data_IF_020594292121
#
_entry.id   IF_020594292121
#
_cell.length_a   1.000
_cell.length_b   1.000
_cell.length_c   1.000
_cell.angle_alpha   90.00
_cell.angle_beta   90.00
_cell.angle_gamma   90.00
#
_symmetry.space_group_name_H-M   'P 1'
#
loop_
_entity.id
_entity.type
_entity.pdbx_description
1 polymer ?
#
# COMPACT_ATOMS: atom_id res chain seq x y z
N UNK A 1 -23.59 12.05 -21.70
CA UNK A 1 -23.41 11.13 -20.90
C UNK A 1 -23.71 9.67 -21.09
N UNK A 2 -24.90 9.57 -21.92
CA UNK A 2 -24.63 7.88 -21.97
C UNK A 2 -24.13 7.13 -22.27
N UNK A 3 -23.01 8.27 -23.43
CA UNK A 3 -21.79 7.67 -24.27
C UNK A 3 -20.84 7.64 -23.04
N UNK A 4 -20.26 8.76 -22.27
CA UNK A 4 -19.10 8.38 -21.64
C UNK A 4 -18.99 7.62 -20.30
N UNK A 5 -20.36 7.29 -19.85
CA UNK A 5 -20.00 7.01 -18.71
C UNK A 5 -19.47 4.89 -18.63
N UNK A 6 -20.31 4.22 -19.66
CA UNK A 6 -19.83 3.07 -19.80
C UNK A 6 -18.39 3.10 -20.11
N UNK A 7 -18.10 4.53 -21.11
CA UNK A 7 -16.31 4.68 -21.67
C UNK A 7 -15.43 4.41 -20.53
N UNK A 8 -16.09 5.26 -19.62
CA UNK A 8 -15.02 5.32 -18.24
C UNK A 8 -15.22 4.11 -17.41
N UNK A 9 -16.33 3.41 -17.21
CA UNK A 9 -16.39 2.59 -15.94
C UNK A 9 -15.52 1.37 -17.00
N UNK A 10 -15.57 1.07 -18.41
CA UNK A 10 -14.46 0.35 -19.17
C UNK A 10 -13.04 0.50 -18.72
N UNK A 11 -12.40 1.89 -19.10
CA UNK A 11 -11.09 2.40 -18.84
C UNK A 11 -10.66 1.77 -17.02
N UNK A 12 -12.05 2.30 -15.99
CA UNK A 12 -11.62 2.48 -14.73
C UNK A 12 -11.42 0.74 -14.57
N UNK A 13 -11.81 0.19 -15.12
CA UNK A 13 -12.45 -1.57 -14.86
C UNK A 13 -10.70 -1.90 -15.23
N UNK A 14 -9.92 -1.45 -16.13
CA UNK A 14 -8.89 -2.19 -17.00
C UNK A 14 -7.75 -1.32 -16.01
N UNK A 15 -7.79 -0.15 -14.98
CA UNK A 15 -6.83 0.30 -14.25
C UNK A 15 -6.69 -0.81 -12.78
N UNK A 16 -7.92 -1.82 -12.66
CA UNK A 16 -7.00 -2.82 -11.84
C UNK A 16 -7.47 -2.93 -10.49
N UNK A 17 -8.35 -1.23 -9.72
CA UNK A 17 -8.77 -1.21 -8.60
C UNK A 17 -7.41 -0.02 -8.79
N UNK A 18 -6.60 0.34 -8.62
CA UNK A 18 -6.05 1.58 -8.85
C UNK A 18 -6.75 3.24 -8.74
N UNK A 19 -7.60 3.11 -9.23
CA UNK A 19 -8.59 4.19 -9.62
C UNK A 19 -9.96 3.72 -9.09
N UNK A 20 -11.00 4.60 -8.90
CA UNK A 20 -12.32 4.20 -8.29
C UNK A 20 -13.04 5.43 -8.67
N UNK A 21 -14.36 4.87 -9.79
CA UNK A 21 -15.25 5.76 -10.16
C UNK A 21 -16.48 6.02 -9.15
N UNK A 22 -16.62 7.46 -9.24
CA UNK A 22 -18.25 7.52 -8.80
C UNK A 22 -19.05 8.48 -9.21
N UNK A 23 -20.67 8.25 -9.73
CA UNK A 23 -21.47 9.14 -10.57
C UNK A 23 -21.83 9.95 -9.43
N UNK A 24 -22.05 11.31 -9.66
CA UNK A 24 -23.37 11.99 -8.96
C UNK A 24 -24.21 12.64 -9.65
N UNK A 25 -25.13 12.56 -9.50
CA UNK A 25 -26.15 13.64 -10.14
C UNK A 25 -26.43 14.90 -9.57
N UNK A 26 -26.10 16.01 -10.33
CA UNK A 26 -26.19 17.58 -10.02
C UNK A 26 -27.58 17.68 -9.79
N UNK A 27 -28.35 17.18 -10.37
CA UNK A 27 -29.93 17.81 -9.71
C UNK A 27 -30.35 17.39 -8.45
N UNK A 28 -29.47 16.52 -7.77
CA UNK A 28 -29.99 16.15 -6.27
C UNK A 28 -28.88 16.37 -5.42
N UNK A 29 -27.67 16.71 -6.24
CA UNK A 29 -26.35 17.25 -5.64
C UNK A 29 -26.22 18.74 -5.57
N UNK A 30 -27.03 19.41 -5.93
CA UNK A 30 -26.38 21.01 -6.38
C UNK A 30 -25.58 21.86 -5.27
N UNK A 31 -25.67 21.49 -4.21
CA UNK A 31 -24.58 22.10 -2.77
C UNK A 31 -23.08 21.85 -3.88
N UNK A 32 -22.59 20.26 -4.07
CA UNK A 32 -21.61 20.13 -4.25
C UNK A 32 -21.10 20.47 -6.06
N UNK A 33 -21.94 20.35 -6.73
CA UNK A 33 -22.16 21.15 -7.76
C UNK A 33 -21.42 22.80 -8.06
N UNK A 34 -21.77 23.51 -7.14
CA UNK A 34 -21.90 24.42 -6.86
C UNK A 34 -20.09 24.84 -6.37
N UNK A 35 -19.82 24.03 -5.59
CA UNK A 35 -18.85 23.93 -4.67
C UNK A 35 -17.62 23.27 -5.86
N UNK A 36 -17.96 22.77 -6.87
CA UNK A 36 -16.80 21.88 -7.81
C UNK A 36 -16.54 23.44 -9.18
N UNK A 37 -17.80 24.08 -8.83
CA UNK A 37 -18.46 24.84 -9.73
C UNK A 37 -18.67 24.65 -11.46
N UNK A 38 -19.67 23.31 -10.98
CA UNK A 38 -20.17 22.66 -12.45
C UNK A 38 -20.60 23.62 -13.59
N UNK A 39 -20.22 23.86 -14.87
CA UNK A 39 -20.99 24.65 -15.39
C UNK A 39 -21.94 23.89 -16.45
N UNK A 40 -21.21 22.61 -16.64
CA UNK A 40 -21.38 21.85 -17.71
C UNK A 40 -21.42 20.45 -17.50
N UNK A 41 -22.55 19.51 -18.15
CA UNK A 41 -22.39 18.37 -18.26
C UNK A 41 -22.34 17.87 -19.61
N UNK A 42 -21.43 16.78 -19.62
CA UNK A 42 -21.15 15.69 -18.12
C UNK A 42 -19.36 16.55 -18.16
N UNK A 43 -19.32 16.61 -16.56
CA UNK A 43 -18.19 16.86 -16.61
C UNK A 43 -17.12 15.86 -15.26
N UNK A 44 -16.20 15.62 -15.57
CA UNK A 44 -14.81 14.54 -15.02
C UNK A 44 -14.55 15.43 -13.94
N UNK A 45 -13.99 14.86 -12.97
CA UNK A 45 -13.02 15.33 -11.97
C UNK A 45 -12.42 13.87 -11.70
N UNK A 46 -10.87 14.18 -11.29
CA UNK A 46 -10.30 13.26 -10.82
C UNK A 46 -9.46 14.15 -9.19
N UNK A 47 -9.95 13.12 -8.03
CA UNK A 47 -9.32 13.93 -7.26
C UNK A 47 -8.05 13.07 -6.52
N UNK A 48 -7.25 13.21 -6.28
CA UNK A 48 -5.96 12.50 -5.02
C UNK A 48 -6.18 13.01 -3.58
N UNK A 49 -6.18 11.79 -2.76
CA UNK A 49 -5.98 12.92 -1.28
C UNK A 49 -6.72 13.88 -0.77
N UNK A 50 -8.66 13.73 -1.70
CA UNK A 50 -9.05 14.98 -1.22
C UNK A 50 -8.95 15.95 -2.15
N UNK A 51 -7.66 15.90 -2.83
CA UNK A 51 -8.03 17.50 -4.10
C UNK A 51 -8.12 17.12 -5.26
N UNK A 52 -8.47 17.91 -5.88
CA UNK A 52 -9.00 17.87 -7.26
C UNK A 52 -7.47 17.71 -8.26
N UNK A 53 -7.02 16.89 -8.81
CA UNK A 53 -5.28 16.84 -9.34
C UNK A 53 -5.79 16.75 -11.04
N UNK A 54 -7.22 16.32 -11.59
CA UNK A 54 -7.20 16.81 -13.54
C UNK A 54 -8.45 16.61 -13.54
N UNK A 55 -9.47 16.71 -14.73
CA UNK A 55 -10.20 16.83 -15.05
C UNK A 55 -10.65 17.18 -16.48
N UNK A 56 -12.21 17.26 -17.01
CA UNK A 56 -11.75 17.53 -17.98
C UNK A 56 -13.55 17.61 -18.48
N UNK A 57 -14.23 18.11 -19.43
CA UNK A 57 -15.40 18.62 -19.64
C UNK A 57 -15.73 18.23 -20.93
N UNK A 58 -17.17 17.45 -21.28
CA UNK A 58 -17.78 17.19 -22.28
C UNK A 58 -17.46 15.79 -22.60
N UNK A 59 -17.79 15.60 -23.51
CA UNK A 59 -17.91 14.17 -24.43
C UNK A 59 -15.94 14.23 -24.93
N UNK A 60 -15.55 13.10 -24.85
CA UNK A 60 -14.21 12.26 -24.75
C UNK A 60 -14.11 11.31 -25.75
N UNK A 61 -13.18 11.52 -26.81
CA UNK A 61 -12.96 10.06 -27.46
C UNK A 61 -12.55 9.44 -26.42
N UNK A 62 -12.61 7.46 -26.39
CA UNK A 62 -12.51 6.44 -26.15
C UNK A 62 -11.01 6.79 -25.28
N UNK A 63 -9.78 7.08 -26.71
CA UNK A 63 -8.23 7.37 -26.31
C UNK A 63 -7.78 8.00 -25.66
N UNK A 64 -8.85 9.19 -25.42
CA UNK A 64 -8.36 10.45 -24.26
C UNK A 64 -9.03 9.73 -23.16
N UNK A 65 -10.00 8.91 -23.27
CA UNK A 65 -10.65 8.35 -21.68
C UNK A 65 -9.43 7.65 -21.45
N UNK A 66 -9.16 6.75 -21.94
CA UNK A 66 -7.94 5.89 -21.47
C UNK A 66 -7.01 6.38 -21.37
N UNK A 67 -6.32 7.15 -21.89
CA UNK A 67 -5.17 8.34 -21.67
C UNK A 67 -5.18 8.89 -20.15
N UNK A 68 -6.67 9.81 -20.25
CA UNK A 68 -6.77 10.42 -18.88
C UNK A 68 -6.88 9.12 -17.21
N UNK A 69 -7.40 7.95 -17.59
CA UNK A 69 -7.41 6.81 -16.46
C UNK A 69 -5.86 6.63 -16.66
N UNK A 70 -4.90 6.37 -17.29
CA UNK A 70 -3.77 6.02 -17.27
C UNK A 70 -2.60 7.26 -16.34
N UNK A 71 -2.94 8.43 -16.99
CA UNK A 71 -2.42 8.98 -16.35
C UNK A 71 -2.79 9.06 -14.94
N UNK A 72 -3.87 9.07 -14.29
CA UNK A 72 -4.30 9.19 -13.05
C UNK A 72 -3.47 8.14 -12.01
N UNK A 73 -3.87 6.50 -12.91
CA UNK A 73 -3.06 5.22 -12.25
C UNK A 73 -1.52 5.70 -11.82
N UNK A 74 -0.93 6.50 -13.05
CA UNK A 74 0.45 6.74 -12.61
C UNK A 74 1.04 7.84 -11.97
N UNK A 75 -0.23 8.69 -11.89
CA UNK A 75 0.09 9.64 -10.63
C UNK A 75 -0.37 9.36 -9.60
N UNK A 76 -1.35 8.66 -8.93
CA UNK A 76 -1.38 7.54 -8.16
C UNK A 76 -0.61 6.30 -7.50
N UNK A 77 0.62 5.70 -8.58
CA UNK A 77 1.60 5.43 -8.44
C UNK A 77 2.65 6.00 -7.88
N UNK A 78 2.73 7.16 -8.07
CA UNK A 78 4.03 7.81 -8.44
C UNK A 78 3.91 9.39 -7.07
N UNK A 79 2.40 9.17 -6.60
CA UNK A 79 2.23 10.08 -5.38
C UNK A 79 1.90 9.41 -4.38
N UNK A 80 2.02 7.91 -4.24
CA UNK A 80 2.09 7.14 -3.10
C UNK A 80 3.61 6.94 -3.00
N UNK A 81 4.53 7.86 -2.92
CA UNK A 81 5.63 7.56 -1.95
C UNK A 81 5.10 7.06 -1.10
N UNK A 82 6.50 5.87 -0.55
CA UNK A 82 5.73 4.52 0.46
C UNK A 82 5.16 5.17 1.72
N UNK A 83 4.06 4.38 1.81
CA UNK A 83 3.04 4.58 2.54
C UNK A 83 3.57 5.13 3.78
N UNK A 84 3.39 5.76 5.01
CA UNK A 84 3.51 6.11 6.64
C UNK A 84 4.50 4.64 7.02
N UNK A 85 3.76 3.79 6.47
CA UNK A 85 4.04 2.46 7.20
C UNK A 85 5.27 1.56 6.49
N UNK A 86 5.00 1.71 5.06
CA UNK A 86 6.30 1.53 4.30
C UNK A 86 7.60 2.15 4.34
N UNK A 87 7.47 3.57 4.83
CA UNK A 87 8.37 4.48 5.11
C UNK A 87 9.55 3.96 6.32
N UNK A 88 8.15 3.64 7.36
CA UNK A 88 8.52 3.30 8.53
C UNK A 88 9.30 1.96 8.05
N UNK A 89 9.47 0.62 7.90
CA UNK A 89 9.63 -0.50 7.50
C UNK A 89 10.94 -0.44 6.58
N UNK A 90 11.02 0.49 5.97
CA UNK A 90 12.40 0.77 5.49
C UNK A 90 13.60 1.29 6.16
N UNK A 91 13.61 2.66 6.87
CA UNK A 91 13.90 2.86 8.09
C UNK A 91 14.62 1.66 9.16
N UNK A 92 13.29 0.72 9.48
CA UNK A 92 14.05 -0.12 10.24
C UNK A 92 14.96 -1.53 10.10
N UNK A 93 14.26 -1.47 9.02
CA UNK A 93 15.22 -2.67 7.88
C UNK A 93 16.89 -1.78 7.57
N UNK A 94 16.99 -0.73 7.53
CA UNK A 94 17.76 -0.07 7.24
C UNK A 94 18.68 0.24 8.71
N UNK A 95 18.01 0.42 9.99
CA UNK A 95 18.42 0.47 11.36
C UNK A 95 19.01 -1.03 11.32
N UNK A 96 18.47 -1.78 11.16
CA UNK A 96 18.73 -3.35 11.35
C UNK A 96 20.06 -3.65 10.43
N UNK A 97 20.40 -3.14 9.46
CA UNK A 97 21.51 -3.61 8.40
C UNK A 97 22.93 -2.54 8.76
N UNK A 98 22.59 -1.54 9.48
CA UNK A 98 23.61 -0.54 10.66
C UNK A 98 23.71 -1.07 11.68
N UNK A 99 23.31 -2.20 12.27
CA UNK A 99 23.78 -3.35 13.20
C UNK A 99 22.82 -2.43 14.73
N UNK A 100 21.86 -1.40 14.30
CA UNK A 100 20.86 -0.57 15.44
C UNK A 100 19.57 -1.44 15.90
N UNK A 101 20.37 -2.50 16.52
CA UNK A 101 18.96 -3.65 16.81
C UNK A 101 17.70 -3.33 17.34
N UNK A 102 18.62 -2.66 18.74
CA UNK A 102 17.43 -1.63 19.54
C UNK A 102 16.34 -0.72 18.69
N UNK A 103 16.85 0.18 17.88
CA UNK A 103 16.15 1.44 17.02
C UNK A 103 15.40 0.39 15.53
N UNK A 104 15.55 -0.60 15.28
CA UNK A 104 15.00 -1.63 14.57
C UNK A 104 13.77 -1.78 15.10
N UNK A 105 13.93 -2.46 15.94
CA UNK A 105 12.77 -3.52 16.85
C UNK A 105 11.75 -2.35 17.50
N UNK A 106 12.00 -0.97 17.75
CA UNK A 106 11.36 -0.22 18.53
C UNK A 106 10.49 0.19 16.72
N UNK A 107 10.82 0.37 15.90
CA UNK A 107 9.98 0.75 14.74
C UNK A 107 9.15 0.10 14.21
N UNK A 108 9.97 -1.42 14.31
CA UNK A 108 8.67 -2.26 13.77
C UNK A 108 7.88 -2.93 14.78
N UNK A 109 7.95 -2.35 15.97
CA UNK A 109 6.91 -2.58 16.79
C UNK A 109 6.37 -1.60 17.05
N UNK A 110 6.37 -0.40 16.25
CA UNK A 110 5.12 0.62 15.98
C UNK A 110 4.44 0.63 14.80
N UNK A 111 5.36 -0.30 13.93
CA UNK A 111 4.42 -0.83 12.70
C UNK A 111 3.29 -2.06 13.27
N UNK A 112 3.69 -2.54 13.78
CA UNK A 112 2.53 -3.81 14.44
C UNK A 112 1.52 -3.55 15.57
N UNK A 113 2.12 -2.17 16.01
CA UNK A 113 0.51 -1.47 16.92
C UNK A 113 -0.08 -0.90 15.67
N UNK A 114 -0.16 -0.80 14.89
CA UNK A 114 -0.75 0.09 13.78
C UNK A 114 -1.71 -0.89 12.80
N UNK A 115 -0.61 -2.14 12.66
CA UNK A 115 -1.27 -2.92 11.53
C UNK A 115 -0.27 -4.94 12.10
N UNK A 116 -0.89 -5.14 12.92
CA UNK A 116 -0.52 -6.12 13.56
C UNK A 116 -0.58 -7.61 12.85
N UNK A 117 -0.91 -7.81 11.64
CA UNK A 117 -0.87 -8.90 10.69
C UNK A 117 0.85 -8.17 9.72
N UNK A 118 0.99 -7.23 9.49
CA UNK A 118 2.28 -6.68 8.75
C UNK A 118 3.65 -7.88 8.58
N UNK A 119 3.41 -8.80 7.81
CA UNK A 119 4.44 -9.98 7.96
C UNK A 119 5.68 -9.58 7.33
N UNK A 120 5.89 -7.95 6.91
CA UNK A 120 7.72 -7.27 7.02
C UNK A 120 7.99 -7.24 8.10
N UNK A 121 6.65 -5.98 9.22
CA UNK A 121 7.49 -6.01 10.24
C UNK A 121 7.02 -6.99 11.35
N UNK A 122 6.89 -7.92 11.53
CA UNK A 122 6.93 -8.89 12.01
C UNK A 122 8.37 -9.75 11.59
N UNK A 123 8.60 -10.37 10.51
CA UNK A 123 9.74 -11.13 10.09
C UNK A 123 10.93 -10.07 10.53
N UNK A 124 10.95 -8.77 9.85
CA UNK A 124 11.86 -7.87 10.75
C UNK A 124 12.69 -7.63 12.06
N UNK A 125 11.20 -7.92 13.28
CA UNK A 125 11.28 -7.95 14.70
C UNK A 125 11.80 -9.34 15.09
N UNK A 126 11.41 -10.05 14.98
CA UNK A 126 12.04 -11.71 14.47
C UNK A 126 14.01 -11.61 14.03
N UNK A 127 14.27 -11.06 12.72
CA UNK A 127 15.11 -10.87 12.60
C UNK A 127 15.94 -9.51 13.65
N UNK A 128 15.91 -8.87 14.20
CA UNK A 128 16.51 -7.61 15.25
C UNK A 128 16.57 -8.91 16.73
N UNK A 129 16.08 -9.55 16.98
CA UNK A 129 15.98 -10.69 17.90
C UNK A 129 17.11 -11.53 17.75
N UNK A 130 16.88 -12.20 16.61
CA UNK A 130 18.34 -13.22 16.03
C UNK A 130 19.42 -12.59 15.77
N UNK A 131 19.71 -11.18 15.10
CA UNK A 131 20.84 -10.27 15.48
C UNK A 131 21.39 -9.93 16.29
N UNK A 132 20.38 -9.94 18.26
CA UNK A 132 20.93 -9.83 18.72
C UNK A 132 21.04 -10.68 19.75
N UNK A 133 21.15 -11.93 19.00
CA UNK A 133 21.45 -12.98 19.73
C UNK A 133 20.44 -13.74 20.85
N UNK A 134 19.28 -13.21 20.53
CA UNK A 134 17.92 -13.41 21.33
C UNK A 134 17.25 -14.73 20.24
N UNK A 135 17.73 -15.90 20.29
CA UNK A 135 17.57 -16.68 19.33
C UNK A 135 15.60 -17.39 20.26
N UNK A 136 16.02 -17.69 21.13
CA UNK A 136 14.79 -18.32 22.00
C UNK A 136 13.25 -17.18 21.63
N UNK A 137 13.59 -16.07 22.20
CA UNK A 137 12.27 -15.19 21.78
C UNK A 137 12.37 -15.30 20.21
N UNK A 138 13.11 -14.85 19.23
CA UNK A 138 12.96 -15.13 18.19
C UNK A 138 12.35 -16.12 17.56
N UNK A 139 12.53 -17.13 17.97
CA UNK A 139 12.17 -18.77 17.70
C UNK A 139 10.50 -19.00 18.11
N UNK A 140 10.50 -18.47 19.43
CA UNK A 140 8.72 -18.30 20.04
C UNK A 140 8.02 -17.51 19.24
N UNK A 141 8.27 -16.61 18.87
CA UNK A 141 7.75 -15.24 17.82
C UNK A 141 7.21 -16.51 16.17
N UNK A 142 8.09 -16.93 16.27
CA UNK A 142 8.09 -17.86 14.24
C UNK A 142 7.16 -18.64 14.67
N UNK A 143 7.17 -19.20 15.70
CA UNK A 143 6.21 -20.84 15.85
C UNK A 143 5.40 -20.18 16.16
N UNK A 144 4.96 -19.04 16.75
CA UNK A 144 3.38 -18.57 17.46
C UNK A 144 2.94 -18.10 15.90
N UNK A 145 3.44 -18.04 14.81
CA UNK A 145 2.84 -17.69 13.68
C UNK A 145 2.22 -19.02 12.80
N UNK A 146 0.85 -18.74 11.98
CA UNK A 146 0.30 -19.57 11.56
C UNK A 146 1.12 -19.83 9.91
N UNK A 147 0.56 -21.34 9.34
CA UNK A 147 1.61 -22.19 8.48
C UNK A 147 1.43 -20.81 7.36
N UNK A 148 0.06 -20.35 7.05
CA UNK A 148 0.10 -19.44 6.02
C UNK A 148 0.94 -18.10 6.26
N UNK A 149 1.10 -17.88 6.90
CA UNK A 149 2.20 -16.43 7.41
C UNK A 149 3.38 -16.64 7.01
N UNK A 150 3.44 -17.79 7.73
CA UNK A 150 5.28 -18.28 7.65
C UNK A 150 5.86 -18.06 6.38
N UNK A 151 4.65 -18.84 5.54
CA UNK A 151 4.84 -18.96 3.77
C UNK A 151 5.13 -17.85 3.07
N UNK A 152 4.87 -17.03 3.47
CA UNK A 152 5.26 -15.41 3.21
C UNK A 152 7.07 -15.36 2.96
N UNK A 153 6.69 -15.07 1.75
CA UNK A 153 8.71 -14.22 1.31
C UNK A 153 9.30 -13.62 2.26
N UNK A 154 8.72 -12.84 3.27
CA UNK A 154 9.14 -12.41 4.48
C UNK A 154 10.29 -12.69 5.28
N UNK A 155 9.35 -14.10 5.51
CA UNK A 155 9.63 -15.41 6.28
C UNK A 155 10.96 -16.02 5.55
N UNK A 156 11.17 -15.99 4.65
CA UNK A 156 12.23 -16.80 4.35
C UNK A 156 13.83 -16.48 4.65
N UNK A 157 14.23 -15.81 4.88
CA UNK A 157 15.46 -15.16 5.42
C UNK A 157 15.65 -15.57 6.59
N UNK A 158 14.15 -15.53 8.13
CA UNK A 158 14.24 -15.59 9.30
C UNK A 158 14.04 -17.31 9.04
N UNK A 159 13.13 -17.41 8.79
CA UNK A 159 13.28 -19.55 8.56
C UNK A 159 14.51 -19.72 8.05
N UNK A 160 15.73 -19.53 7.16
CA UNK A 160 16.85 -20.22 7.35
C UNK A 160 17.80 -19.81 8.02
N UNK A 161 17.89 -18.55 8.57
CA UNK A 161 18.77 -18.34 10.11
C UNK A 161 18.18 -19.21 11.42
N UNK A 162 17.36 -19.38 11.51
CA UNK A 162 16.85 -20.46 12.49
C UNK A 162 17.10 -21.56 12.54
N UNK A 163 16.91 -22.01 11.42
CA UNK A 163 17.55 -23.68 11.03
C UNK A 163 18.97 -23.88 11.11
N UNK A 164 19.88 -22.35 10.74
CA UNK A 164 21.13 -22.42 10.93
C UNK A 164 21.91 -22.47 12.35
N UNK A 165 21.05 -22.00 13.19
CA UNK A 165 21.19 -21.70 14.31
C UNK A 165 20.99 -22.74 15.29
N UNK A 166 19.86 -23.85 15.06
CA UNK A 166 19.48 -25.33 15.58
C UNK A 166 20.73 -25.96 14.96
N UNK A 167 21.04 -26.17 13.95
CA UNK A 167 22.43 -26.59 13.51
C UNK A 167 23.77 -26.62 14.22
N UNK A 168 24.03 -25.52 14.56
CA UNK A 168 25.48 -24.83 14.81
C UNK A 168 24.88 -25.31 16.99
N UNK A 169 23.86 -25.61 17.28
CA UNK A 169 23.63 -25.90 18.36
C UNK A 169 23.43 -27.55 18.76
N UNK A 170 22.96 -27.93 17.79
CA UNK A 170 23.44 -29.64 17.63
C UNK A 170 24.41 -30.13 17.28
N UNK A 171 25.57 -29.51 16.97
CA UNK A 171 26.62 -29.97 16.12
C UNK A 171 28.08 -30.07 17.59
#
# INVERSE_FOLDING_TARGET
CKQLGPLLENAVKAAGGAVRMVKINVDENQQLAAQLRIQSIPTVYAFFQGQPVDGFQGAQPESEIKAFVERLRKAGAAGQGPSPIEQAIEQAQAALEAGEHETASAIFGQVLQHDPENAEALAGLIACYLAAGDVETAREMYDGLDAQTRSKAAFSSVAAQLELQEQAANA
#
